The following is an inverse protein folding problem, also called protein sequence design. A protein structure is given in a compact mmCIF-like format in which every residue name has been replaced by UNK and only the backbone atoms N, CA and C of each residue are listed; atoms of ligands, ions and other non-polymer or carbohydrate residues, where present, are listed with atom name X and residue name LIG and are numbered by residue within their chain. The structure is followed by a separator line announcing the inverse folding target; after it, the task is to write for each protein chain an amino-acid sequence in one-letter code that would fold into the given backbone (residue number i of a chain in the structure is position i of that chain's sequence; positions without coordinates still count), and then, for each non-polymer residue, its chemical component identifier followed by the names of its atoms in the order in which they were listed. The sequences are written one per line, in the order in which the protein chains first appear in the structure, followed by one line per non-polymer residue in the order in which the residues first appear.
data_IF_728495172869
#
_entry.id   IF_728495172869
#
_cell.length_a   1.000
_cell.length_b   1.000
_cell.length_c   1.000
_cell.angle_alpha   90.00
_cell.angle_beta   90.00
_cell.angle_gamma   90.00
#
_symmetry.space_group_name_H-M   'P 1'
#
loop_
_entity.id
_entity.type
_entity.pdbx_description
1 polymer ?
#
# COMPACT_ATOMS: atom_id res chain seq x y z
N UNK A 1 -9.65 -36.82 14.64
CA UNK A 1 -10.46 -36.44 13.38
C UNK A 1 -10.63 -37.52 12.02
N UNK A 2 -11.82 -37.41 11.80
CA UNK A 2 -12.01 -38.27 10.77
C UNK A 2 -11.52 -37.39 9.43
N UNK A 3 -10.67 -37.47 8.44
CA UNK A 3 -9.99 -36.86 7.33
C UNK A 3 -10.98 -36.56 6.62
N UNK A 4 -11.92 -35.98 6.34
CA UNK A 4 -13.04 -35.87 4.83
C UNK A 4 -11.90 -36.01 3.82
N UNK A 5 -12.18 -36.75 2.99
CA UNK A 5 -11.34 -36.60 1.85
C UNK A 5 -12.35 -36.49 0.68
N UNK A 6 -12.13 -35.22 0.10
CA UNK A 6 -12.95 -35.08 -1.63
C UNK A 6 -12.04 -35.29 -2.68
N UNK A 7 -12.41 -36.12 -3.58
CA UNK A 7 -11.69 -36.46 -4.52
C UNK A 7 -12.42 -35.85 -5.89
N UNK A 8 -11.96 -34.80 -6.42
CA UNK A 8 -12.66 -34.84 -7.98
C UNK A 8 -11.90 -34.68 -8.71
N UNK A 9 -12.28 -35.06 -10.29
CA UNK A 9 -11.93 -35.31 -11.60
C UNK A 9 -11.91 -33.56 -12.73
N UNK A 10 -10.95 -33.15 -12.62
CA UNK A 10 -10.85 -32.05 -13.51
C UNK A 10 -10.49 -32.71 -14.75
N UNK A 11 -10.89 -31.80 -15.86
CA UNK A 11 -10.73 -32.47 -17.26
C UNK A 11 -9.23 -31.57 -17.57
N UNK A 12 -9.41 -30.50 -17.01
CA UNK A 12 -7.74 -29.42 -17.47
C UNK A 12 -7.40 -28.81 -15.88
N UNK A 13 -6.98 -28.31 -15.90
CA UNK A 13 -6.11 -27.54 -14.61
C UNK A 13 -6.76 -26.53 -14.22
N UNK A 14 -7.35 -27.05 -12.82
CA UNK A 14 -8.14 -26.21 -11.84
C UNK A 14 -6.77 -24.93 -10.84
N UNK A 15 -6.98 -23.67 -11.65
CA UNK A 15 -6.39 -22.54 -11.26
C UNK A 15 -6.93 -21.96 -9.83
N UNK A 16 -5.89 -22.38 -8.54
CA UNK A 16 -6.75 -22.37 -6.93
C UNK A 16 -6.95 -20.50 -7.21
N UNK A 17 -8.39 -20.00 -6.59
CA UNK A 17 -7.84 -18.64 -6.42
C UNK A 17 -8.71 -18.63 -4.59
N UNK A 18 -7.31 -17.72 -3.77
CA UNK A 18 -7.42 -17.69 -2.37
C UNK A 18 -7.44 -16.78 -2.23
N UNK A 19 -8.36 -16.69 -0.61
CA UNK A 19 -7.97 -15.44 0.31
C UNK A 19 -6.69 -15.54 0.91
N UNK A 20 -6.09 -16.87 1.18
CA UNK A 20 -4.81 -17.01 1.19
C UNK A 20 -3.51 -16.76 0.70
N UNK A 21 -2.79 -15.87 0.74
CA UNK A 21 -1.18 -15.53 0.45
C UNK A 21 -0.57 -16.01 1.34
N UNK A 22 0.11 -17.58 1.64
CA UNK A 22 1.39 -17.93 1.42
C UNK A 22 1.28 -17.36 2.89
N UNK A 23 1.19 -19.10 4.01
CA UNK A 23 0.96 -18.72 5.31
C UNK A 23 2.08 -18.63 6.10
N UNK A 24 3.60 -18.50 5.88
CA UNK A 24 4.41 -18.34 6.39
C UNK A 24 5.02 -16.20 5.77
N UNK A 25 3.64 -15.60 5.87
CA UNK A 25 4.20 -14.09 5.69
C UNK A 25 3.49 -13.64 6.66
N UNK A 26 3.72 -12.47 7.55
CA UNK A 26 3.01 -11.81 8.94
C UNK A 26 1.97 -10.86 7.59
N UNK A 27 0.96 -10.76 7.97
CA UNK A 27 -0.14 -9.53 7.33
C UNK A 27 -0.76 -10.58 6.23
N UNK A 28 -1.04 -11.45 5.78
CA UNK A 28 -2.01 -11.93 4.93
C UNK A 28 -3.21 -13.41 5.29
N UNK A 29 -4.40 -12.36 5.03
CA UNK A 29 -5.68 -12.71 5.77
C UNK A 29 -6.33 -12.09 6.09
N UNK A 30 -7.64 -11.90 6.11
CA UNK A 30 -8.42 -10.67 7.66
C UNK A 30 -8.64 -11.69 8.55
N UNK A 31 -7.76 -10.42 9.75
CA UNK A 31 -7.67 -11.12 11.19
C UNK A 31 -8.71 -10.26 11.85
N UNK A 32 -9.66 -11.24 12.74
CA UNK A 32 -10.82 -10.76 13.57
C UNK A 32 -9.99 -11.51 14.81
N UNK A 33 -10.93 -10.22 15.60
CA UNK A 33 -10.52 -10.45 17.17
C UNK A 33 -11.09 -11.54 17.71
N UNK A 34 -12.40 -12.49 17.49
CA UNK A 34 -12.58 -13.45 17.80
C UNK A 34 -13.71 -14.13 16.67
N UNK A 35 -13.75 -15.95 16.70
CA UNK A 35 -14.14 -16.81 15.95
C UNK A 35 -15.51 -16.45 15.27
N UNK A 36 -16.56 -15.89 16.40
CA UNK A 36 -17.86 -15.12 16.01
C UNK A 36 -17.92 -13.78 15.31
N UNK A 37 -16.36 -13.14 15.08
CA UNK A 37 -16.45 -12.04 14.67
C UNK A 37 -16.39 -12.53 13.53
N UNK A 38 -15.17 -13.44 13.03
CA UNK A 38 -14.94 -14.05 11.57
C UNK A 38 -16.23 -14.83 10.90
N UNK A 39 -16.69 -15.31 11.31
CA UNK A 39 -17.76 -16.44 10.71
C UNK A 39 -19.04 -15.52 10.92
N UNK A 40 -19.34 -14.44 11.57
CA UNK A 40 -20.27 -13.38 10.83
C UNK A 40 -19.95 -12.49 9.56
N UNK A 41 -18.60 -12.99 9.37
CA UNK A 41 -18.06 -12.11 7.84
C UNK A 41 -18.14 -12.77 6.69
N UNK A 42 -18.64 -14.48 6.90
CA UNK A 42 -18.17 -15.82 5.73
C UNK A 42 -19.07 -15.46 4.92
N UNK A 43 -20.55 -14.72 5.19
CA UNK A 43 -21.63 -14.68 4.02
C UNK A 43 -21.16 -14.08 3.11
N UNK A 44 -21.08 -12.64 3.70
CA UNK A 44 -20.80 -10.97 2.83
C UNK A 44 -19.54 -11.57 2.47
N UNK A 45 -18.17 -11.93 2.68
CA UNK A 45 -17.29 -11.76 2.00
C UNK A 45 -16.92 -13.12 0.93
N UNK A 46 -18.26 -13.82 0.85
CA UNK A 46 -18.35 -15.24 -0.09
C UNK A 46 -18.89 -14.42 -0.81
N UNK A 47 -20.14 -13.73 -0.83
CA UNK A 47 -20.79 -12.86 -2.17
C UNK A 47 -19.92 -12.01 -2.58
N UNK A 48 -18.96 -11.23 -1.69
CA UNK A 48 -18.09 -10.15 -2.58
C UNK A 48 -16.88 -11.03 -3.32
N UNK A 49 -16.46 -11.73 -2.85
CA UNK A 49 -15.23 -12.88 -4.02
C UNK A 49 -16.20 -13.63 -5.13
N UNK A 50 -17.43 -13.66 -5.15
CA UNK A 50 -18.22 -14.23 -6.22
C UNK A 50 -18.19 -13.16 -7.08
N UNK A 51 -18.56 -11.92 -6.46
CA UNK A 51 -18.93 -10.64 -7.78
C UNK A 51 -17.42 -10.59 -8.19
N UNK A 52 -16.49 -10.13 -7.24
CA UNK A 52 -14.84 -9.79 -7.92
C UNK A 52 -14.19 -10.43 -8.74
N UNK A 53 -14.25 -11.60 -8.35
CA UNK A 53 -13.50 -13.05 -9.12
C UNK A 53 -14.34 -13.96 -10.12
N UNK A 54 -15.80 -13.59 -10.13
CA UNK A 54 -16.47 -14.91 -11.25
C UNK A 54 -16.59 -16.12 -10.86
N UNK A 55 -15.88 -16.44 -9.34
CA UNK A 55 -16.06 -18.12 -8.97
C UNK A 55 -16.64 -17.92 -7.56
N UNK A 56 -17.63 -18.74 -7.07
CA UNK A 56 -18.22 -18.94 -6.14
C UNK A 56 -17.20 -19.78 -5.17
N UNK A 57 -16.61 -19.49 -3.71
CA UNK A 57 -15.75 -20.46 -3.07
C UNK A 57 -16.16 -21.60 -2.66
N UNK A 58 -15.78 -22.50 -2.98
CA UNK A 58 -15.92 -23.64 -2.20
C UNK A 58 -15.65 -24.25 -0.86
N UNK A 59 -14.41 -23.55 -0.49
CA UNK A 59 -14.66 -23.44 0.87
C UNK A 59 -14.57 -22.24 1.90
N UNK A 60 -15.08 -21.78 2.78
CA UNK A 60 -15.30 -20.46 3.95
C UNK A 60 -15.56 -20.90 4.59
N UNK A 61 -14.56 -20.63 5.53
CA UNK A 61 -14.22 -20.79 6.86
C UNK A 61 -13.21 -20.10 7.84
N UNK A 62 -13.44 -20.15 8.46
CA UNK A 62 -12.44 -19.27 10.05
C UNK A 62 -11.27 -20.37 10.46
N UNK A 63 -10.33 -19.67 10.42
CA UNK A 63 -9.50 -20.62 10.69
C UNK A 63 -8.60 -19.94 12.14
N UNK A 64 -8.08 -20.44 13.48
CA UNK A 64 -7.36 -20.13 14.08
C UNK A 64 -5.98 -19.93 13.81
N UNK A 65 -5.07 -18.77 13.39
CA UNK A 65 -4.00 -18.34 13.64
C UNK A 65 -3.12 -18.05 15.02
N UNK A 66 -2.05 -18.32 15.59
CA UNK A 66 -1.16 -17.77 16.66
C UNK A 66 0.11 -17.74 16.22
N UNK A 67 0.32 -16.29 15.47
CA UNK A 67 1.59 -15.93 14.74
C UNK A 67 3.55 -16.57 15.66
N UNK A 68 4.26 -16.57 15.05
CA UNK A 68 5.59 -16.90 16.28
C UNK A 68 5.82 -15.77 17.59
N UNK A 69 4.61 -14.88 17.27
CA UNK A 69 5.27 -13.94 18.70
C UNK A 69 3.88 -13.82 19.30
N UNK A 70 3.06 -14.94 19.33
CA UNK A 70 2.18 -15.19 20.08
C UNK A 70 0.52 -14.56 20.02
N UNK A 71 0.89 -13.74 19.54
CA UNK A 71 -0.96 -12.83 18.89
C UNK A 71 -1.55 -14.07 18.22
N UNK A 72 -3.14 -13.88 18.98
CA UNK A 72 -3.96 -14.93 18.18
C UNK A 72 -4.94 -14.35 17.73
N UNK A 73 -5.12 -14.72 16.68
CA UNK A 73 -6.22 -14.12 15.63
C UNK A 73 -6.77 -15.20 14.71
N UNK A 74 -8.12 -14.90 14.17
CA UNK A 74 -8.71 -15.92 13.49
C UNK A 74 -8.82 -15.03 12.14
N UNK A 75 -8.38 -16.30 11.26
CA UNK A 75 -8.34 -15.77 9.65
C UNK A 75 -9.46 -16.07 8.88
N UNK A 76 -10.23 -15.32 8.12
CA UNK A 76 -11.07 -15.95 7.22
C UNK A 76 -10.34 -16.23 6.21
N UNK A 77 -10.97 -17.80 5.28
CA UNK A 77 -10.29 -18.34 4.33
C UNK A 77 -11.53 -18.73 3.13
N UNK A 78 -11.25 -18.16 1.99
CA UNK A 78 -11.72 -18.51 1.17
C UNK A 78 -11.43 -19.12 -0.38
N UNK A 79 -11.80 -20.19 -1.01
CA UNK A 79 -10.78 -20.56 -1.75
C UNK A 79 -12.22 -21.35 -2.66
N UNK A 80 -11.41 -21.19 -3.87
CA UNK A 80 -12.48 -21.71 -4.87
C UNK A 80 -11.25 -22.08 -6.13
N UNK A 81 -12.09 -22.22 -6.90
CA UNK A 81 -11.27 -23.05 -8.73
C UNK A 81 -11.56 -21.84 -9.84
N UNK A 82 -10.90 -21.09 -10.72
CA UNK A 82 -11.00 -20.39 -11.78
C UNK A 82 -10.32 -19.91 -12.46
N UNK A 83 -10.75 -18.93 -13.29
CA UNK A 83 -9.65 -17.73 -13.99
C UNK A 83 -10.13 -16.40 -13.61
N UNK A 84 -10.00 -16.23 -12.75
CA UNK A 84 -10.66 -15.03 -12.08
C UNK A 84 -9.87 -13.68 -13.27
N UNK A 85 -10.74 -12.61 -13.92
CA UNK A 85 -10.12 -11.38 -14.38
C UNK A 85 -9.53 -10.56 -13.36
N UNK A 86 -10.30 -10.75 -11.90
CA UNK A 86 -9.42 -9.80 -10.91
C UNK A 86 -8.90 -11.17 -9.86
N UNK A 87 -8.07 -10.92 -9.43
CA UNK A 87 -7.42 -11.90 -8.44
C UNK A 87 -7.41 -11.23 -7.13
N UNK A 88 -7.43 -11.72 -6.42
CA UNK A 88 -7.05 -11.53 -4.49
C UNK A 88 -5.63 -10.73 -4.53
N UNK A 89 -5.90 -9.86 -3.78
CA UNK A 89 -3.63 -9.49 -3.98
C UNK A 89 -3.80 -8.62 -2.83
N UNK A 90 -2.94 -8.56 -1.68
CA UNK A 90 -2.37 -8.44 -0.43
C UNK A 90 -0.83 -7.45 -0.60
N UNK A 91 -1.14 -6.76 0.10
CA UNK A 91 0.21 -5.83 -0.04
C UNK A 91 0.42 -5.71 1.49
N UNK A 92 1.85 -6.09 2.43
CA UNK A 92 2.07 -5.71 3.39
C UNK A 92 3.25 -4.85 3.27
N UNK A 93 3.46 -3.51 3.94
CA UNK A 93 3.87 -2.70 3.87
C UNK A 93 4.60 -2.15 5.13
N UNK A 94 5.70 -2.21 5.93
CA UNK A 94 6.44 -1.80 7.18
C UNK A 94 6.22 -0.30 7.10
N UNK A 95 5.86 0.46 7.97
CA UNK A 95 5.69 1.94 8.49
C UNK A 95 6.81 1.96 9.45
N UNK A 96 7.78 2.49 8.96
CA UNK A 96 9.03 2.73 10.19
C UNK A 96 8.45 3.70 11.06
N UNK A 97 7.63 4.87 10.96
CA UNK A 97 7.14 5.74 11.97
C UNK A 97 6.14 4.54 12.47
N UNK A 98 5.75 5.75 13.69
CA UNK A 98 4.50 5.06 14.50
C UNK A 98 3.14 6.10 13.97
N UNK A 99 2.39 5.76 13.11
CA UNK A 99 1.24 6.43 12.99
C UNK A 99 0.35 6.62 14.35
N UNK A 100 -0.26 7.80 14.63
CA UNK A 100 -1.28 7.93 15.46
C UNK A 100 -2.80 7.35 15.21
N UNK A 101 -3.55 7.01 15.70
CA UNK A 101 -4.66 6.35 15.69
C UNK A 101 -5.91 7.01 14.62
N UNK A 102 -5.51 8.82 14.69
CA UNK A 102 -6.30 9.44 13.79
C UNK A 102 -5.83 9.36 12.49
N UNK A 103 -4.42 9.69 12.16
CA UNK A 103 -3.63 8.74 11.16
C UNK A 103 -4.10 8.04 10.61
N UNK A 104 -4.13 6.73 11.15
CA UNK A 104 -4.49 5.31 10.69
C UNK A 104 -5.70 5.37 10.02
N UNK A 105 -6.66 6.00 10.58
CA UNK A 105 -8.24 5.83 10.17
C UNK A 105 -8.66 6.93 8.92
N UNK A 106 -7.65 8.18 9.09
CA UNK A 106 -7.26 8.80 7.61
C UNK A 106 -6.75 7.90 6.50
N UNK A 107 -5.75 7.38 6.87
CA UNK A 107 -4.94 6.31 5.19
C UNK A 107 -6.01 5.38 5.53
N UNK A 108 -6.81 4.69 5.64
CA UNK A 108 -7.62 3.84 6.04
C UNK A 108 -9.11 4.20 4.79
N UNK A 109 -9.42 5.71 5.10
CA UNK A 109 -10.32 6.20 3.99
C UNK A 109 -10.37 6.87 2.96
N UNK A 110 -8.25 7.48 2.63
CA UNK A 110 -8.43 7.90 1.90
C UNK A 110 -7.73 6.87 0.94
N UNK A 111 -7.30 5.70 1.24
CA UNK A 111 -7.26 4.87 0.11
C UNK A 111 -8.04 4.08 -0.14
N UNK A 112 -9.07 3.69 0.70
CA UNK A 112 -10.51 3.16 0.13
C UNK A 112 -10.73 4.33 -0.85
N UNK A 113 -11.10 5.58 -0.45
CA UNK A 113 -11.41 6.65 -1.48
C UNK A 113 -11.02 6.67 -3.04
N UNK A 114 -9.68 6.52 -2.48
CA UNK A 114 -8.85 7.13 -4.18
C UNK A 114 -8.74 6.34 -5.11
N UNK A 115 -8.62 4.80 -4.42
CA UNK A 115 -8.63 3.50 -5.39
C UNK A 115 -10.05 2.94 -6.02
N UNK A 116 -10.65 3.45 -5.32
CA UNK A 116 -12.28 2.77 -5.72
C UNK A 116 -12.78 4.17 -6.87
N UNK A 117 -12.09 5.22 -7.25
CA UNK A 117 -12.19 5.77 -7.92
C UNK A 117 -12.29 5.59 -9.11
N UNK A 118 -10.48 4.74 -9.20
CA UNK A 118 -9.73 4.13 -10.73
C UNK A 118 -10.75 2.47 -10.88
N UNK A 119 -11.81 2.13 -10.24
CA UNK A 119 -12.30 0.79 -10.29
C UNK A 119 -11.61 0.11 -9.20
N UNK A 120 -11.08 0.10 -8.77
CA UNK A 120 -9.93 -0.37 -7.79
C UNK A 120 -10.62 -1.10 -6.24
N UNK A 121 -10.96 -1.93 -5.39
CA UNK A 121 -11.58 -2.56 -4.75
C UNK A 121 -11.06 -2.83 -3.81
N UNK A 122 -10.63 -1.90 -2.92
CA UNK A 122 -9.87 -1.97 -1.54
C UNK A 122 -11.46 -2.36 -0.80
N UNK A 123 -10.78 -3.35 0.09
CA UNK A 123 -11.32 -4.11 0.91
C UNK A 123 -11.03 -3.50 2.42
N UNK A 124 -10.34 -3.95 2.14
CA UNK A 124 -9.26 -4.22 3.81
C UNK A 124 -7.85 -2.98 3.95
N UNK A 125 -8.13 -2.17 4.52
CA UNK A 125 -6.60 -1.54 5.11
C UNK A 125 -6.51 -1.67 6.62
N UNK A 126 -5.75 -2.12 7.15
CA UNK A 126 -5.61 -2.32 8.41
C UNK A 126 -4.16 -1.87 8.79
N UNK A 127 -3.81 -1.75 9.93
CA UNK A 127 -2.06 -2.00 10.49
C UNK A 127 -2.38 -2.39 11.44
N UNK A 128 -1.24 -3.50 11.22
CA UNK A 128 -1.05 -4.76 12.47
C UNK A 128 0.72 -3.85 13.27
N UNK A 129 0.32 -4.73 13.97
CA UNK A 129 1.88 -4.63 15.29
C UNK A 129 2.78 -6.03 14.15
N UNK A 130 3.99 -5.95 13.80
CA UNK A 130 4.68 -7.26 13.23
C UNK A 130 5.12 -7.70 14.35
N UNK A 131 6.05 -8.75 14.09
CA UNK A 131 6.72 -9.58 14.75
C UNK A 131 7.64 -8.70 15.93
N UNK A 132 8.27 -7.83 15.56
CA UNK A 132 9.30 -7.24 16.60
C UNK A 132 8.32 -5.78 16.69
N UNK A 133 7.23 -5.53 16.82
CA UNK A 133 6.57 -4.34 17.55
C UNK A 133 6.79 -3.12 16.08
N UNK A 134 6.79 -3.37 15.29
CA UNK A 134 6.86 -2.19 14.28
C UNK A 134 5.67 -2.16 13.66
N UNK A 135 5.07 -1.29 13.22
CA UNK A 135 3.94 -0.99 12.08
C UNK A 135 4.01 -1.46 11.05
N UNK A 136 2.57 -2.65 10.32
CA UNK A 136 2.87 -2.96 9.23
C UNK A 136 1.00 -2.60 8.54
N UNK A 137 1.14 -1.59 7.33
CA UNK A 137 -0.16 -1.22 6.89
C UNK A 137 -0.43 -2.49 5.34
N UNK A 138 -1.32 -3.33 5.82
CA UNK A 138 -1.99 -4.22 4.77
C UNK A 138 -2.88 -3.51 3.85
N UNK A 139 -2.40 -3.88 3.13
CA UNK A 139 -4.40 -3.49 2.44
C UNK A 139 -4.52 -4.41 1.46
N UNK A 140 -5.68 -4.85 1.29
CA UNK A 140 -6.20 -5.78 0.68
C UNK A 140 -7.27 -5.71 -0.71
N UNK A 141 -7.50 -6.46 -1.83
CA UNK A 141 -8.21 -5.39 -3.29
C UNK A 141 -8.26 -6.76 -3.85
N UNK A 142 -9.27 -6.24 -4.85
CA UNK A 142 -9.14 -7.51 -5.88
C UNK A 142 -8.66 -6.52 -7.09
N UNK A 143 -8.03 -7.22 -8.14
CA UNK A 143 -7.07 -6.50 -8.71
C UNK A 143 -6.74 -7.06 -9.95
N UNK A 144 -6.04 -6.79 -11.31
CA UNK A 144 -5.88 -7.09 -12.19
C UNK A 144 -3.93 -7.52 -11.82
N UNK A 145 -3.86 -8.24 -12.69
CA UNK A 145 -1.68 -8.23 -12.04
C UNK A 145 -0.82 -7.07 -12.84
N UNK A 146 -1.29 -6.20 -14.00
CA UNK A 146 -1.52 -4.86 -13.78
C UNK A 146 -1.70 -3.93 -12.44
N UNK A 147 -2.26 -4.06 -11.98
CA UNK A 147 -2.51 -3.11 -10.19
C UNK A 147 -1.67 -4.21 -9.38
N UNK A 148 -0.73 -3.21 -8.82
CA UNK A 148 -0.15 -3.31 -7.55
C UNK A 148 -0.11 -2.83 -6.44
N UNK A 149 -1.17 -2.67 -5.46
CA UNK A 149 -1.18 -1.68 -4.51
C UNK A 149 -0.13 -1.61 -3.30
N UNK A 150 1.03 -0.47 -3.16
CA UNK A 150 1.99 -0.64 -1.90
C UNK A 150 2.47 0.33 -1.24
N UNK A 151 2.39 0.54 -0.23
CA UNK A 151 2.73 1.03 0.75
C UNK A 151 4.35 0.95 0.70
N UNK A 152 5.30 2.55 1.08
CA UNK A 152 6.27 2.53 1.05
C UNK A 152 6.71 4.05 1.76
N UNK A 153 7.93 3.75 2.92
CA UNK A 153 8.27 5.63 3.12
C UNK A 153 8.86 5.93 1.49
N UNK A 154 8.52 7.00 1.14
CA UNK A 154 8.81 7.78 -0.40
C UNK A 154 10.27 8.70 0.31
N UNK A 155 10.28 8.92 1.78
CA UNK A 155 11.60 9.83 1.84
C UNK A 155 11.05 9.77 3.31
N UNK A 156 12.41 9.52 4.03
CA UNK A 156 12.97 10.42 5.41
C UNK A 156 13.34 11.69 5.00
N UNK A 157 12.94 12.04 6.62
CA UNK A 157 12.50 13.96 6.43
C UNK A 157 13.15 14.49 8.22
N UNK A 158 13.64 15.36 8.05
CA UNK A 158 14.44 15.56 9.23
C UNK A 158 13.22 16.40 9.99
N UNK A 159 12.03 16.82 9.63
CA UNK A 159 10.84 17.35 10.53
C UNK A 159 9.56 17.08 9.94
N UNK A 160 8.36 17.07 10.65
CA UNK A 160 7.21 17.21 10.56
C UNK A 160 7.52 18.27 9.00
N UNK A 161 7.76 19.72 9.41
CA UNK A 161 7.36 20.78 8.48
C UNK A 161 8.14 20.32 7.46
N UNK A 162 9.49 20.10 7.20
CA UNK A 162 9.89 19.39 6.04
C UNK A 162 9.14 17.97 5.24
N UNK A 163 8.35 17.06 6.08
CA UNK A 163 7.12 16.24 5.28
C UNK A 163 6.23 17.31 4.81
N UNK A 164 5.51 17.79 5.62
CA UNK A 164 4.52 18.74 4.83
C UNK A 164 4.97 19.71 4.11
N UNK A 165 6.06 20.05 3.37
CA UNK A 165 6.42 20.24 2.24
C UNK A 165 6.50 19.95 1.36
N UNK A 166 6.93 18.32 1.61
CA UNK A 166 7.18 17.45 0.70
C UNK A 166 5.56 16.90 0.12
N UNK A 167 4.57 16.81 1.33
CA UNK A 167 3.28 16.66 0.97
C UNK A 167 2.48 17.08 -0.08
N UNK A 168 3.20 18.78 0.25
CA UNK A 168 2.29 19.40 -0.69
C UNK A 168 2.88 19.19 -1.65
N UNK A 169 3.97 19.15 -2.41
CA UNK A 169 4.87 18.86 -3.84
C UNK A 169 3.85 17.57 -4.51
N UNK A 170 3.55 16.81 -3.27
CA UNK A 170 2.75 15.59 -4.08
C UNK A 170 1.80 15.33 -3.88
N UNK A 171 1.03 16.06 -3.46
CA UNK A 171 -0.35 16.78 -3.94
C UNK A 171 -0.83 17.11 -5.11
N UNK A 172 0.50 18.34 -5.27
CA UNK A 172 0.07 19.11 -6.58
C UNK A 172 0.49 17.64 -7.60
N UNK A 173 1.33 16.85 -7.77
CA UNK A 173 1.73 15.58 -8.34
C UNK A 173 0.04 14.65 -8.65
N UNK A 174 -0.31 14.84 -7.47
CA UNK A 174 -1.80 14.10 -7.60
C UNK A 174 -2.60 14.46 -7.98
N UNK A 175 -3.07 16.21 -7.70
CA UNK A 175 -3.76 16.71 -8.54
C UNK A 175 -3.75 16.97 -10.11
N UNK A 176 -2.38 16.63 -10.69
CA UNK A 176 -1.91 16.79 -11.90
C UNK A 176 -2.12 15.65 -13.14
N UNK A 177 -2.29 14.40 -12.14
CA UNK A 177 -2.21 13.11 -12.24
C UNK A 177 -3.44 11.92 -12.03
N UNK A 178 -4.36 12.75 -11.71
CA UNK A 178 -5.81 12.10 -10.87
C UNK A 178 -5.90 10.18 -11.34
N UNK A 179 -5.28 10.01 -12.85
CA UNK A 179 -5.58 8.79 -13.33
C UNK A 179 -4.47 7.81 -12.17
N UNK A 180 -3.72 8.07 -11.87
CA UNK A 180 -2.40 7.66 -11.05
C UNK A 180 -2.96 7.40 -9.27
N UNK A 181 -4.09 6.86 -9.12
CA UNK A 181 -4.52 6.72 -7.53
C UNK A 181 -2.73 6.48 -6.66
N UNK A 182 -3.06 7.36 -5.51
CA UNK A 182 -2.38 7.50 -4.39
C UNK A 182 -2.51 7.95 -3.33
N UNK A 183 -1.77 7.56 -2.06
CA UNK A 183 -2.42 8.72 -1.13
C UNK A 183 -1.10 8.88 -0.10
N UNK A 184 -0.80 9.87 -0.36
CA UNK A 184 0.69 10.53 0.85
C UNK A 184 0.13 10.82 2.05
N UNK A 185 0.93 10.68 3.19
CA UNK A 185 1.02 11.55 4.64
C UNK A 185 2.07 11.52 5.04
N UNK A 186 2.13 12.33 5.96
CA UNK A 186 3.52 12.80 6.83
C UNK A 186 3.31 11.41 8.34
N UNK A 187 4.30 10.24 8.73
CA UNK A 187 4.23 9.78 9.65
C UNK A 187 5.54 10.27 10.44
N UNK A 188 5.10 10.49 12.07
CA UNK A 188 6.10 10.67 12.85
C UNK A 188 7.23 9.41 12.99
N UNK A 189 8.21 9.86 12.91
CA UNK A 189 9.17 8.98 12.82
C UNK A 189 9.96 8.78 14.02
N UNK A 190 9.89 8.05 15.07
CA UNK A 190 10.55 8.65 16.52
C UNK A 190 11.93 7.54 16.58
N UNK A 191 12.35 7.04 15.61
CA UNK A 191 13.71 6.42 15.18
C UNK A 191 14.33 6.80 14.48
N UNK A 192 14.15 8.08 13.84
CA UNK A 192 15.12 9.16 12.56
C UNK A 192 14.47 10.28 12.71
N UNK A 193 14.35 11.11 14.22
CA UNK A 193 15.11 12.26 14.15
C UNK A 193 13.79 13.41 13.44
N UNK A 194 12.66 12.79 13.04
CA UNK A 194 11.76 13.99 12.00
C UNK A 194 10.15 12.88 11.63
N UNK A 195 10.10 12.71 10.49
CA UNK A 195 8.86 12.57 9.88
C UNK A 195 9.36 11.58 8.59
N UNK A 196 8.01 10.41 8.26
CA UNK A 196 8.39 10.00 6.67
C UNK A 196 7.35 10.32 6.03
N UNK A 197 7.71 10.72 4.71
CA UNK A 197 6.56 10.86 3.69
C UNK A 197 6.21 9.42 3.49
N UNK A 198 4.76 8.94 3.89
CA UNK A 198 4.38 7.51 3.41
C UNK A 198 3.60 7.73 1.98
N UNK A 199 3.58 6.62 1.56
CA UNK A 199 3.18 6.76 0.21
C UNK A 199 2.09 5.42 0.32
N UNK A 200 0.88 5.27 -0.14
CA UNK A 200 0.31 4.16 -1.00
C UNK A 200 0.05 4.58 -2.11
N UNK A 201 0.19 3.41 -3.08
CA UNK A 201 0.27 3.52 -4.45
C UNK A 201 0.18 2.30 -5.58
N UNK A 202 -0.24 2.52 -6.34
CA UNK A 202 0.00 1.57 -7.94
C UNK A 202 1.19 1.66 -8.14
N UNK A 203 2.34 0.64 -7.67
CA UNK A 203 3.41 0.73 -8.56
C UNK A 203 3.81 0.32 -9.45
N UNK A 204 2.78 -0.28 -10.10
CA UNK A 204 3.00 -0.44 -11.37
C UNK A 204 2.83 0.49 -12.32
N UNK A 205 2.18 1.62 -12.08
CA UNK A 205 1.35 3.10 -12.51
C UNK A 205 2.18 4.06 -12.27
N UNK A 206 3.21 3.60 -10.65
CA UNK A 206 3.45 4.70 -10.25
C UNK A 206 4.54 5.59 -10.51
N UNK A 207 4.86 6.69 -10.08
CA UNK A 207 5.94 7.81 -10.49
C UNK A 207 7.15 7.43 -10.41
N UNK A 208 8.46 7.84 -11.86
CA UNK A 208 9.55 7.59 -10.62
C UNK A 208 10.32 8.79 -10.24
N UNK A 209 10.86 8.41 -8.95
CA UNK A 209 11.82 9.92 -8.26
C UNK A 209 13.22 9.32 -8.11
N UNK A 210 14.07 10.71 -8.66
CA UNK A 210 15.29 10.93 -9.14
C UNK A 210 16.21 12.00 -8.39
N UNK A 211 17.19 11.77 -8.13
CA UNK A 211 17.94 12.88 -7.24
C UNK A 211 18.42 13.81 -8.32
N UNK A 212 17.79 15.50 -8.15
CA UNK A 212 18.63 16.81 -9.30
C UNK A 212 20.05 16.19 -9.01
N UNK A 213 20.86 17.30 -9.68
CA UNK A 213 22.22 16.87 -9.46
C UNK A 213 22.93 17.59 -8.68
N UNK A 214 22.24 19.02 -8.26
CA UNK A 214 22.57 20.17 -7.54
C UNK A 214 22.10 19.34 -5.87
N UNK A 215 23.01 20.38 -5.37
CA UNK A 215 22.93 20.42 -3.62
C UNK A 215 22.98 21.37 -3.03
N UNK A 216 22.34 21.07 -1.68
CA UNK A 216 22.20 22.87 -1.08
C UNK A 216 22.78 22.65 0.57
N UNK A 217 23.31 23.39 0.88
CA UNK A 217 23.88 23.74 2.32
C UNK A 217 22.78 23.58 3.79
N UNK A 218 21.58 23.80 3.06
CA UNK A 218 20.33 24.00 3.54
C UNK A 218 18.79 23.38 3.12
N UNK A 219 17.85 23.44 3.96
CA UNK A 219 16.39 23.10 3.54
C UNK A 219 15.92 24.68 2.76
N UNK A 220 16.13 25.01 4.05
CA UNK A 220 16.03 26.84 3.09
C UNK A 220 16.40 27.02 1.42
N UNK A 221 17.68 27.10 1.51
CA UNK A 221 17.86 27.18 0.28
C UNK A 221 17.75 26.15 -0.87
N UNK A 222 17.17 25.04 -0.20
CA UNK A 222 16.60 23.78 -1.62
C UNK A 222 15.24 24.36 -1.87
N UNK A 223 14.81 24.68 -0.55
CA UNK A 223 13.19 25.09 -1.17
C UNK A 223 13.31 26.39 -2.08
N UNK A 224 13.87 27.36 -1.40
CA UNK A 224 14.03 28.59 -2.38
C UNK A 224 13.94 28.54 -3.52
N UNK A 225 15.43 27.47 -4.35
CA UNK A 225 15.54 27.26 -5.65
C UNK A 225 14.94 26.07 -6.55
N UNK A 226 13.85 25.26 -5.36
CA UNK A 226 13.16 24.48 -6.41
C UNK A 226 12.79 24.54 -6.86
N UNK A 227 11.75 25.84 -7.07
CA UNK A 227 10.84 25.53 -8.38
C UNK A 227 11.59 26.37 -9.57
N UNK A 228 12.40 26.84 -9.66
CA UNK A 228 13.07 27.10 -10.96
C UNK A 228 14.33 25.91 -11.41
N UNK A 229 14.65 25.04 -10.32
CA UNK A 229 15.56 24.01 -10.80
C UNK A 229 14.47 22.87 -11.71
N UNK A 230 12.92 22.49 -10.91
CA UNK A 230 12.15 21.81 -11.43
C UNK A 230 11.68 22.52 -12.56
N UNK A 231 11.70 23.56 -13.31
CA UNK A 231 11.35 24.03 -14.44
C UNK A 231 12.50 24.23 -15.47
N UNK A 232 13.45 23.70 -14.66
CA UNK A 232 14.67 23.76 -15.59
C UNK A 232 14.96 22.60 -16.29
N UNK A 233 14.49 21.07 -15.17
CA UNK A 233 14.61 20.11 -15.51
C UNK A 233 13.67 19.94 -16.49
N UNK A 234 12.71 20.42 -16.37
CA UNK A 234 11.36 20.06 -17.33
C UNK A 234 11.84 20.30 -18.72
N UNK A 235 12.42 21.22 -18.87
CA UNK A 235 12.85 22.15 -20.30
C UNK A 235 13.95 21.91 -20.75
N UNK A 236 15.05 21.16 -20.09
CA UNK A 236 16.32 20.35 -20.29
C UNK A 236 16.55 19.25 -20.15
N UNK A 237 15.59 18.16 -19.91
CA UNK A 237 15.94 16.70 -19.35
C UNK A 237 15.12 16.62 -19.45
N UNK A 238 13.64 16.47 -18.78
CA UNK A 238 12.18 15.50 -19.79
C UNK A 238 10.97 16.25 -19.19
N UNK A 239 10.36 16.59 -20.15
CA UNK A 239 9.46 17.30 -19.94
C UNK A 239 8.16 16.36 -18.76
N UNK A 240 8.36 14.97 -18.60
CA UNK A 240 7.87 14.42 -18.11
C UNK A 240 8.10 14.56 -16.29
N UNK A 241 9.20 15.25 -16.09
CA UNK A 241 9.18 15.85 -14.66
C UNK A 241 7.82 16.89 -14.16
N UNK A 242 7.14 16.45 -12.99
CA UNK A 242 5.78 17.06 -13.09
C UNK A 242 6.10 17.65 -11.44
N UNK A 243 7.08 17.50 -10.97
CA UNK A 243 7.41 18.30 -9.70
C UNK A 243 8.86 17.42 -8.62
N UNK A 244 9.08 18.58 -7.66
CA UNK A 244 10.02 18.07 -6.85
C UNK A 244 10.26 18.35 -5.09
N UNK A 245 10.39 17.94 -4.72
CA UNK A 245 10.58 18.04 -2.86
C UNK A 245 12.41 17.69 -2.54
N UNK A 246 12.47 18.55 -1.67
CA UNK A 246 13.87 18.42 -0.98
C UNK A 246 14.18 17.62 0.69
N UNK A 247 14.76 16.90 0.48
CA UNK A 247 15.54 15.57 1.79
C UNK A 247 16.82 16.34 1.96
N UNK A 248 17.33 16.02 3.27
CA UNK A 248 18.92 15.99 3.55
C UNK A 248 19.09 14.38 2.76
N UNK A 249 20.34 14.32 2.95
CA UNK A 249 21.52 13.44 2.07
C UNK A 249 22.83 13.84 2.70
N UNK A 250 23.20 13.27 3.97
CA UNK A 250 24.08 13.16 4.65
C UNK A 250 24.52 15.14 5.26
N UNK A 251 25.38 15.36 5.08
CA UNK A 251 25.38 16.99 5.48
C UNK A 251 25.16 17.94 4.44
N UNK A 252 23.91 17.21 3.48
CA UNK A 252 23.69 18.34 1.82
C UNK A 252 22.37 17.76 1.54
N UNK A 253 21.51 19.26 1.15
CA UNK A 253 20.18 18.69 0.49
C UNK A 253 20.00 18.48 -1.12
N UNK A 254 19.52 18.09 -1.15
CA UNK A 254 19.34 17.42 -2.35
C UNK A 254 17.54 17.69 -3.16
N UNK A 255 17.13 17.86 -4.21
CA UNK A 255 15.85 17.86 -4.83
C UNK A 255 15.31 16.65 -5.53
N UNK A 256 14.16 15.71 -5.23
CA UNK A 256 14.12 14.56 -5.44
C UNK A 256 13.01 15.30 -6.68
N UNK A 257 13.21 14.85 -7.78
CA UNK A 257 11.99 15.39 -8.78
C UNK A 257 11.59 14.20 -9.21
N UNK A 258 10.09 13.92 -9.04
CA UNK A 258 9.08 13.19 -9.36
C UNK A 258 8.61 13.26 -10.56
N UNK A 259 8.65 12.11 -11.71
CA UNK A 259 8.43 11.91 -13.20
C UNK A 259 7.54 11.14 -13.33
N UNK A 260 6.49 11.20 -14.15
CA UNK A 260 5.80 10.18 -14.70
C UNK A 260 7.26 9.30 -15.73
N UNK A 261 6.98 7.93 -15.52
CA UNK A 261 7.39 6.92 -16.63
C UNK A 261 6.98 7.13 -18.73
N UNK A 262 8.02 7.09 -18.75
CA UNK A 262 7.37 7.16 -20.00
C UNK A 262 7.08 6.05 -20.44
N UNK A 263 5.53 6.57 -21.44
CA UNK A 263 4.68 5.87 -22.37
C UNK A 263 4.72 6.40 -23.71
#
# INVERSE_FOLDING_TARGET
GNDLLIRYQAFESLNVVSSVPDLDFPGRGFEFPSQSDCESQIAAESAHFQKETGTEPILAFCQFRENYYGLRRWALILEGFGNPDRSIAWSSSLVPGQPDRGQVAAIKKAVKEKFSQVGLNIRFVFLQDDEKGHLRLNVFYYGKYSEQVKGFTLAALNSLNDCHQALLSFQKVESSKPELPSVATCIHNPYRHGADLFVVADVLRWFKVQHAAESFASSEQCHLEKEGLVEFYKKQVSPFILEGFCTEWGPQWKINLISTSER
#
